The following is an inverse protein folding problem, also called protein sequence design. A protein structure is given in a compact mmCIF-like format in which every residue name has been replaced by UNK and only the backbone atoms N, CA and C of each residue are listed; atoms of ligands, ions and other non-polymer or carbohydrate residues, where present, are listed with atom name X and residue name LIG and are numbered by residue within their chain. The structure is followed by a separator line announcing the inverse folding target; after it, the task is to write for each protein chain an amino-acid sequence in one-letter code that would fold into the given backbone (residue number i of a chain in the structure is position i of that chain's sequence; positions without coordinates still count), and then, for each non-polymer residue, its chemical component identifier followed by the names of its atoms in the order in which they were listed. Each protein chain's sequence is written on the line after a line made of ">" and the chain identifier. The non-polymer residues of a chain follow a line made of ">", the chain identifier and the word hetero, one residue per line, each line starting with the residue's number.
data_IF_720281611903
#
_entry.id   IF_720281611903
#
_cell.length_a   1.000
_cell.length_b   1.000
_cell.length_c   1.000
_cell.angle_alpha   90.00
_cell.angle_beta   90.00
_cell.angle_gamma   90.00
#
_symmetry.space_group_name_H-M   'P 1'
#
loop_
_entity.id
_entity.type
_entity.pdbx_description
1 polymer ?
#
# COMPACT_ATOMS: atom_id res chain seq x y z
N UNK A 1 -8.84 8.72 3.95
CA UNK A 1 -8.80 7.60 4.94
C UNK A 1 -7.51 6.67 5.14
N UNK A 2 -6.55 6.16 3.47
CA UNK A 2 -5.79 5.84 3.81
C UNK A 2 -4.57 6.39 4.23
N UNK A 3 -4.24 7.72 4.03
CA UNK A 3 -3.13 8.39 4.39
C UNK A 3 -2.56 8.59 6.34
N UNK A 4 -3.88 7.83 6.66
CA UNK A 4 -4.16 8.06 8.21
C UNK A 4 -3.01 7.21 8.85
N UNK A 5 -3.33 5.74 8.21
CA UNK A 5 -2.89 4.53 8.75
C UNK A 5 -1.29 4.50 8.50
N UNK A 6 -0.47 4.84 7.63
CA UNK A 6 0.38 5.05 6.93
C UNK A 6 1.28 5.98 8.01
N UNK A 7 0.94 7.05 8.09
CA UNK A 7 1.31 8.43 9.17
C UNK A 7 1.14 7.91 10.25
N UNK A 8 0.38 7.30 11.09
CA UNK A 8 0.29 6.44 12.39
C UNK A 8 1.27 5.36 12.66
N UNK A 9 1.82 4.70 11.56
CA UNK A 9 2.71 3.42 11.30
C UNK A 9 3.96 4.32 11.42
N UNK A 10 4.28 5.29 10.52
CA UNK A 10 5.49 6.12 10.88
C UNK A 10 5.68 6.94 11.94
N UNK A 11 4.82 7.47 12.52
CA UNK A 11 4.81 8.16 14.23
C UNK A 11 5.04 7.18 15.21
N UNK A 12 4.74 5.89 15.35
CA UNK A 12 4.98 5.02 16.24
C UNK A 12 6.44 4.66 15.73
N UNK A 13 7.18 4.58 14.91
CA UNK A 13 8.34 4.23 14.63
C UNK A 13 8.87 5.12 14.87
N UNK A 14 8.75 6.32 14.54
CA UNK A 14 9.96 7.64 15.51
C UNK A 14 9.66 7.57 16.55
N UNK A 15 8.75 7.67 17.33
CA UNK A 15 8.58 7.01 18.70
C UNK A 15 9.35 6.09 19.32
N UNK A 16 9.22 4.82 18.69
CA UNK A 16 10.16 3.66 19.17
C UNK A 16 11.51 3.77 19.02
N UNK A 17 11.88 4.34 18.02
CA UNK A 17 13.82 4.73 17.67
C UNK A 17 13.97 5.81 17.68
N UNK A 18 13.52 6.92 18.55
CA UNK A 18 13.80 8.01 18.74
C UNK A 18 14.41 8.69 17.47
N UNK A 19 13.49 8.74 16.40
CA UNK A 19 13.98 9.30 15.01
C UNK A 19 13.72 10.63 15.01
N UNK A 20 14.83 11.64 14.46
CA UNK A 20 14.31 12.83 13.95
C UNK A 20 13.64 13.59 12.73
N UNK A 21 13.30 14.37 12.58
CA UNK A 21 12.48 14.57 11.37
C UNK A 21 13.52 14.48 10.17
N UNK A 22 14.75 14.82 10.59
CA UNK A 22 15.08 14.54 8.93
C UNK A 22 15.74 12.61 8.46
N UNK A 23 15.21 11.50 10.22
CA UNK A 23 15.22 10.23 9.58
C UNK A 23 14.15 9.55 9.72
N UNK A 24 13.01 10.41 9.41
CA UNK A 24 12.06 9.61 8.71
C UNK A 24 11.84 9.33 7.45
N UNK A 25 11.45 7.83 7.39
CA UNK A 25 11.18 7.52 5.96
C UNK A 25 10.20 8.61 5.24
N UNK A 26 10.88 9.03 4.01
CA UNK A 26 10.10 9.59 2.86
C UNK A 26 9.64 8.20 2.19
N UNK A 27 8.18 8.78 2.00
CA UNK A 27 8.03 7.64 0.47
C UNK A 27 8.62 8.41 -0.79
N UNK A 28 9.58 7.60 -1.26
CA UNK A 28 9.48 8.40 -2.64
C UNK A 28 8.62 8.37 -3.62
N UNK A 29 8.93 9.02 -5.06
CA UNK A 29 8.01 9.38 -5.85
C UNK A 29 7.29 8.04 -6.58
N UNK A 30 7.99 7.26 -6.63
CA UNK A 30 7.83 5.53 -7.47
C UNK A 30 7.50 4.93 -6.32
N UNK A 31 7.46 4.60 -4.71
CA UNK A 31 6.97 4.17 -3.89
C UNK A 31 5.19 3.48 -4.22
N UNK A 32 4.83 4.05 -4.98
CA UNK A 32 3.65 3.28 -4.97
C UNK A 32 3.63 2.90 -6.15
N UNK A 33 4.47 2.44 -7.43
CA UNK A 33 4.76 1.97 -8.26
C UNK A 33 4.30 0.52 -8.19
N UNK A 34 3.34 -0.97 -8.72
CA UNK A 34 3.27 -1.66 -8.00
C UNK A 34 2.68 -2.03 -7.18
N UNK A 35 1.84 -1.09 -6.45
CA UNK A 35 1.10 -1.59 -5.04
C UNK A 35 -0.22 -0.46 -5.71
N UNK A 36 -0.08 -0.08 -6.07
CA UNK A 36 -2.15 0.35 -6.75
C UNK A 36 -2.71 -1.23 -6.58
N UNK A 37 -4.09 -0.69 -6.75
CA UNK A 37 -5.03 -2.04 -7.08
C UNK A 37 -5.09 -2.71 -8.23
N UNK A 38 -5.02 -1.70 -9.30
CA UNK A 38 -4.58 -1.82 -10.57
C UNK A 38 -3.48 -3.23 -10.59
N UNK A 39 -2.51 -3.05 -10.01
CA UNK A 39 -0.99 -3.44 -10.22
C UNK A 39 -1.40 -4.48 -9.14
N UNK A 40 -1.68 -4.48 -7.98
CA UNK A 40 -2.36 -5.91 -7.20
C UNK A 40 -3.25 -6.98 -7.56
N UNK A 41 -4.35 -6.22 -8.32
CA UNK A 41 -5.12 -6.81 -9.39
C UNK A 41 -4.12 -7.91 -9.72
N UNK A 42 -3.96 -7.43 -10.64
CA UNK A 42 -2.87 -8.24 -12.03
C UNK A 42 -1.90 -9.08 -11.16
N UNK A 43 -1.13 -8.66 -10.36
CA UNK A 43 -0.03 -9.47 -9.87
C UNK A 43 -0.77 -10.67 -9.42
N UNK A 44 -2.38 -10.25 -8.44
CA UNK A 44 -2.59 -11.69 -7.68
C UNK A 44 -3.52 -12.20 -9.20
N UNK A 45 -3.50 -12.19 -9.86
CA UNK A 45 -4.56 -12.81 -11.40
C UNK A 45 -6.29 -12.81 -11.12
N UNK A 46 -6.31 -11.91 -10.39
CA UNK A 46 -7.72 -10.86 -10.36
C UNK A 46 -8.24 -10.93 -11.45
N UNK A 47 -7.78 -10.02 -12.28
CA UNK A 47 -7.81 -9.59 -13.88
C UNK A 47 -6.48 -9.41 -14.32
N UNK A 48 -6.74 -9.52 -15.30
CA UNK A 48 -5.89 -9.53 -16.86
C UNK A 48 -5.96 -7.64 -17.36
N UNK A 49 -5.15 -7.70 -17.96
CA UNK A 49 -4.63 -6.43 -18.54
C UNK A 49 -6.03 -5.44 -19.42
N UNK A 50 -6.55 -6.72 -20.30
CA UNK A 50 -7.64 -6.58 -21.07
C UNK A 50 -8.61 -5.94 -20.01
N UNK A 51 -9.19 -6.66 -19.19
CA UNK A 51 -10.12 -5.99 -17.67
C UNK A 51 -9.77 -4.68 -17.30
N UNK A 52 -8.50 -4.30 -16.82
CA UNK A 52 -7.88 -3.60 -16.54
C UNK A 52 -7.70 -1.97 -16.83
N UNK A 53 -7.80 -2.48 -18.54
CA UNK A 53 -7.52 -1.21 -19.69
C UNK A 53 -9.13 -0.72 -20.16
N UNK A 54 -9.98 -1.62 -19.94
CA UNK A 54 -11.85 -1.16 -19.83
C UNK A 54 -12.13 -0.86 -18.72
N UNK A 55 -11.19 -1.05 -17.58
CA UNK A 55 -11.69 -0.28 -16.10
C UNK A 55 -11.19 1.06 -16.41
N UNK A 56 -10.16 1.05 -17.09
CA UNK A 56 -9.37 2.72 -16.78
C UNK A 56 -10.24 3.28 -17.68
N UNK A 57 -10.68 2.89 -18.80
CA UNK A 57 -11.51 3.72 -19.82
C UNK A 57 -12.38 3.94 -19.63
N UNK A 58 -13.37 3.50 -18.50
CA UNK A 58 -14.69 3.50 -18.15
C UNK A 58 -14.31 4.90 -16.72
N UNK A 59 -13.55 4.65 -16.45
CA UNK A 59 -13.21 4.89 -15.12
C UNK A 59 -12.74 6.61 -15.26
N UNK A 60 -12.14 7.00 -16.20
CA UNK A 60 -11.64 8.08 -16.69
C UNK A 60 -13.13 8.83 -17.43
N UNK A 61 -13.85 8.22 -17.62
CA UNK A 61 -15.48 9.11 -18.54
C UNK A 61 -16.04 9.38 -17.21
N UNK A 62 -16.17 8.15 -16.05
CA UNK A 62 -17.56 8.54 -14.85
C UNK A 62 -16.49 9.68 -14.36
N UNK A 63 -15.07 9.29 -13.62
CA UNK A 63 -14.32 10.00 -12.43
C UNK A 63 -14.56 9.07 -11.49
N UNK A 64 -14.79 7.66 -11.48
CA UNK A 64 -15.00 6.48 -10.39
C UNK A 64 -13.99 6.63 -9.82
N UNK A 65 -13.87 5.97 -8.26
CA UNK A 65 -12.44 5.11 -7.96
C UNK A 65 -12.57 3.89 -8.70
N UNK A 66 -11.33 3.26 -8.97
CA UNK A 66 -11.18 2.31 -8.87
C UNK A 66 -11.45 0.57 -9.18
N UNK A 67 -11.57 0.74 -7.55
CA UNK A 67 -12.44 -0.32 -7.01
C UNK A 67 -14.23 -0.24 -6.75
N UNK A 68 -14.61 0.84 -7.37
CA UNK A 68 -15.89 0.95 -6.96
C UNK A 68 -16.34 0.62 -8.67
N UNK A 69 -15.50 0.66 -9.65
CA UNK A 69 -15.89 0.88 -11.10
C UNK A 69 -15.78 -0.95 -11.26
N UNK A 70 -14.55 -1.51 -10.79
CA UNK A 70 -13.92 -2.41 -10.74
C UNK A 70 -15.58 -3.69 -10.11
N UNK A 71 -15.63 -3.15 -9.49
CA UNK A 71 -17.32 -3.78 -8.51
C UNK A 71 -18.79 -3.82 -10.02
N UNK A 72 -19.31 -2.19 -10.12
CA UNK A 72 -20.09 -1.72 -11.21
C UNK A 72 -19.72 -3.14 -12.71
N UNK A 73 -18.25 -3.30 -12.66
CA UNK A 73 -17.99 -3.81 -13.90
C UNK A 73 -18.04 -5.59 -13.69
N UNK A 74 -18.44 -6.15 -12.49
CA UNK A 74 -18.63 -7.68 -12.15
C UNK A 74 -17.21 -7.94 -12.16
N UNK A 75 -15.94 -7.24 -12.27
CA UNK A 75 -14.68 -8.03 -12.02
C UNK A 75 -14.11 -8.18 -11.18
N UNK A 76 -14.29 -7.63 -9.71
CA UNK A 76 -14.27 -7.57 -8.63
C UNK A 76 -15.61 -7.51 -7.71
N UNK A 77 -15.46 -7.94 -6.38
CA UNK A 77 -16.64 -8.12 -5.68
C UNK A 77 -15.91 -6.87 -4.71
N UNK A 78 -16.67 -6.54 -3.61
CA UNK A 78 -16.56 -5.57 -2.81
C UNK A 78 -16.02 -6.49 -1.54
N UNK A 79 -15.64 -7.53 -1.39
CA UNK A 79 -15.08 -8.29 -0.11
C UNK A 79 -13.17 -8.20 -0.76
N UNK A 80 -13.59 -8.69 -2.16
CA UNK A 80 -12.11 -8.79 -2.91
C UNK A 80 -11.16 -7.35 -2.71
N UNK A 81 -12.20 -6.51 -3.36
CA UNK A 81 -11.58 -4.65 -2.82
C UNK A 81 -11.28 -3.92 -1.55
N UNK A 82 -12.20 -5.14 -0.83
CA UNK A 82 -11.47 -4.78 0.43
C UNK A 82 -10.38 -4.93 1.15
N UNK A 83 -9.96 -6.38 1.14
CA UNK A 83 -8.98 -7.01 0.87
C UNK A 83 -7.68 -6.73 0.43
N UNK A 84 -8.04 -5.62 -1.24
CA UNK A 84 -7.06 -5.36 -1.64
C UNK A 84 -6.18 -4.33 -0.98
N UNK A 85 -7.50 -3.55 -0.86
CA UNK A 85 -7.33 -2.48 -0.11
C UNK A 85 -6.31 -2.03 1.57
N UNK A 86 -6.22 -3.64 1.77
CA UNK A 86 -5.65 -3.88 3.12
C UNK A 86 -4.39 -4.61 3.12
N UNK A 87 -4.17 -4.73 1.40
CA UNK A 87 -2.86 -5.65 1.18
C UNK A 87 -2.28 -4.77 0.85
N UNK A 88 -2.92 -3.61 0.03
CA UNK A 88 -1.93 -2.22 -0.36
C UNK A 88 -1.47 -1.47 0.69
N UNK A 89 -2.19 -1.26 2.16
CA UNK A 89 -1.86 -0.72 3.14
C UNK A 89 -0.72 -1.35 3.83
N UNK A 90 -0.42 -2.73 3.97
CA UNK A 90 0.23 -3.48 4.17
C UNK A 90 2.13 -3.19 3.41
N UNK A 91 2.12 -3.25 2.03
CA UNK A 91 3.12 -3.24 1.06
C UNK A 91 3.85 -2.03 1.28
N UNK A 92 2.75 -0.76 1.84
CA UNK A 92 3.15 0.82 2.26
C UNK A 92 3.90 0.80 3.27
N UNK A 93 3.52 -0.48 4.17
CA UNK A 93 3.85 0.28 5.35
C UNK A 93 5.95 -0.65 5.18
N UNK A 94 5.53 -2.21 5.13
CA UNK A 94 6.36 -2.97 4.66
C UNK A 94 8.03 -2.27 4.21
N UNK A 95 7.40 -0.97 3.15
CA UNK A 95 8.05 -0.54 2.12
C UNK A 95 9.01 0.66 3.08
N UNK A 96 8.13 0.75 4.12
CA UNK A 96 9.02 2.12 5.17
C UNK A 96 9.84 0.71 5.86
N UNK A 97 10.23 0.36 6.65
CA UNK A 97 10.43 -0.89 6.85
C UNK A 97 11.63 -1.21 6.39
N UNK A 98 11.61 -1.80 5.12
CA UNK A 98 12.54 -2.08 3.99
C UNK A 98 13.46 -0.94 3.82
N UNK A 99 13.48 0.44 3.68
CA UNK A 99 13.60 1.84 3.46
C UNK A 99 14.59 1.74 4.65
N UNK A 100 14.25 1.97 6.29
CA UNK A 100 14.58 2.16 7.58
C UNK A 100 15.83 0.76 7.29
N UNK A 101 15.52 -0.59 6.93
CA UNK A 101 16.79 -1.51 6.87
C UNK A 101 17.88 -1.25 6.71
N UNK A 102 17.53 -0.59 4.87
CA UNK A 102 18.12 -0.46 4.11
C UNK A 102 19.39 0.74 4.34
N UNK A 103 18.88 1.56 4.77
CA UNK A 103 19.33 2.81 5.30
C UNK A 103 20.21 2.41 6.77
N UNK A 104 20.10 1.53 7.20
CA UNK A 104 20.58 0.95 8.71
C UNK A 104 20.79 1.76 9.53
N UNK A 105 19.40 2.33 9.71
CA UNK A 105 18.69 2.82 11.11
C UNK A 105 18.01 2.18 11.70
N UNK A 106 17.50 0.57 11.25
CA UNK A 106 17.08 -0.48 11.77
C UNK A 106 18.20 -1.26 11.76
N UNK A 107 18.37 -2.75 12.45
CA UNK A 107 18.93 -3.85 12.13
C UNK A 107 17.56 -5.25 12.15
N UNK A 108 18.62 -6.13 11.58
CA UNK A 108 17.15 -7.40 11.28
C UNK A 108 16.78 -7.62 12.30
N UNK A 109 16.95 -7.63 13.77
CA UNK A 109 16.17 -8.27 15.05
C UNK A 109 15.05 -6.79 15.26
N UNK A 110 15.31 -5.75 15.07
CA UNK A 110 14.27 -4.40 14.96
C UNK A 110 13.41 -4.72 13.90
N UNK A 111 13.70 -5.19 12.94
CA UNK A 111 12.88 -5.11 11.76
C UNK A 111 11.63 -6.35 11.93
N UNK A 112 12.71 -7.53 12.40
CA UNK A 112 11.57 -8.66 13.16
C UNK A 112 10.57 -8.30 14.21
N UNK A 113 11.30 -7.62 14.86
CA UNK A 113 10.17 -6.66 16.08
C UNK A 113 9.20 -6.04 15.73
N UNK A 114 9.64 -5.44 14.17
CA UNK A 114 8.06 -4.09 13.62
C UNK A 114 7.74 -4.94 12.81
N UNK A 115 7.90 -5.66 12.00
CA UNK A 115 7.58 -6.60 11.06
C UNK A 115 5.88 -7.20 11.10
N UNK A 116 5.58 -7.34 12.46
CA UNK A 116 3.81 -7.57 13.07
C UNK A 116 3.49 -6.78 13.04
N UNK A 117 3.75 -5.23 13.35
CA UNK A 117 2.86 -4.28 13.47
C UNK A 117 2.33 -3.92 12.07
N UNK A 118 3.15 -3.92 10.95
CA UNK A 118 2.45 -3.76 9.44
C UNK A 118 0.73 -3.75 9.18
N UNK A 119 0.48 -4.82 10.68
CA UNK A 119 -0.90 -5.33 10.05
C UNK A 119 -1.85 -4.30 10.97
N UNK A 120 -1.66 -3.56 12.07
CA UNK A 120 -2.08 -3.37 12.91
C UNK A 120 -2.76 -1.88 12.62
N UNK A 121 -2.10 -1.25 11.83
CA UNK A 121 -2.17 0.05 12.07
C UNK A 121 -3.33 0.48 10.70
#
# INVERSE_FOLDING_TARGET
>A
MAIRGTKLFIEYLSRELGLDEADKPILGSWGRVGTTLGALSLKLNLMDMEKINNLLEIQEQTGGLFGDVAIELGYLNAEEVKKLLNIQKWCRREEILHRLLLASTINEDQYRRFAPKVYLF
#
